data_IF_232417068539
#
_entry.id   IF_232417068539
#
_cell.length_a   1.000
_cell.length_b   1.000
_cell.length_c   1.000
_cell.angle_alpha   90.00
_cell.angle_beta   90.00
_cell.angle_gamma   90.00
#
_symmetry.space_group_name_H-M   'P 1'
#
loop_
_entity.id
_entity.type
_entity.pdbx_description
1 polymer ?
#
# COMPACT_ATOMS: atom_id res chain seq x y z
N UNK A 1 -27.62 -9.54 -12.14
CA UNK A 1 -26.42 -10.24 -12.45
C UNK A 1 -26.08 -10.43 -11.12
N UNK A 2 -25.74 -12.04 -10.54
CA UNK A 2 -25.34 -12.18 -9.41
C UNK A 2 -24.37 -11.67 -8.97
N UNK A 3 -23.42 -11.41 -9.57
CA UNK A 3 -21.99 -10.86 -9.24
C UNK A 3 -22.31 -9.41 -8.68
N UNK A 4 -23.35 -8.80 -9.28
CA UNK A 4 -23.16 -6.92 -9.04
C UNK A 4 -23.36 -7.13 -7.30
N UNK A 5 -24.80 -8.25 -7.22
CA UNK A 5 -25.24 -8.30 -6.06
C UNK A 5 -24.85 -8.89 -4.61
N UNK A 6 -23.68 -9.55 -5.52
CA UNK A 6 -22.69 -9.97 -4.59
C UNK A 6 -21.60 -9.13 -3.94
N UNK A 7 -21.13 -8.38 -4.94
CA UNK A 7 -20.05 -7.46 -4.47
C UNK A 7 -20.95 -6.42 -3.63
N UNK A 8 -21.67 -5.69 -3.76
CA UNK A 8 -22.35 -4.74 -3.49
C UNK A 8 -22.93 -5.35 -1.58
N UNK A 9 -23.26 -6.35 -1.09
CA UNK A 9 -24.31 -6.90 -0.28
C UNK A 9 -22.77 -7.47 0.49
N UNK A 10 -21.49 -7.68 0.21
CA UNK A 10 -20.68 -8.30 0.91
C UNK A 10 -19.64 -6.58 1.06
N UNK A 11 -19.66 -5.59 0.28
CA UNK A 11 -19.27 -4.15 0.85
C UNK A 11 -19.88 -3.67 1.82
N UNK A 12 -21.11 -3.48 1.98
CA UNK A 12 -22.14 -3.31 3.02
C UNK A 12 -22.17 -4.32 4.18
N UNK A 13 -22.07 -5.26 4.00
CA UNK A 13 -21.92 -5.83 4.79
C UNK A 13 -20.26 -6.35 5.60
N UNK A 14 -19.21 -5.65 4.81
CA UNK A 14 -18.37 -5.50 5.34
C UNK A 14 -17.51 -4.18 6.19
N UNK A 15 -18.18 -2.92 5.68
CA UNK A 15 -18.56 -2.17 6.50
C UNK A 15 -19.08 -1.94 7.90
N UNK A 16 -20.00 -2.46 7.85
CA UNK A 16 -21.37 -2.56 8.86
C UNK A 16 -20.60 -3.90 9.80
N UNK A 17 -20.25 -4.78 9.92
CA UNK A 17 -19.68 -5.58 10.86
C UNK A 17 -17.57 -4.74 11.12
N UNK A 18 -17.46 -4.12 10.15
CA UNK A 18 -15.86 -3.84 10.61
C UNK A 18 -14.74 -5.13 10.51
N UNK A 19 -15.05 -6.28 10.19
CA UNK A 19 -14.38 -7.52 9.92
C UNK A 19 -15.05 -8.55 9.03
N UNK A 20 -13.89 -9.38 8.10
CA UNK A 20 -13.84 -9.79 7.17
C UNK A 20 -14.33 -11.18 7.81
N UNK A 21 -15.06 -11.65 8.62
CA UNK A 21 -15.40 -12.76 9.09
C UNK A 21 -16.79 -13.29 8.54
N UNK A 22 -16.90 -14.22 7.93
CA UNK A 22 -18.01 -14.78 6.86
C UNK A 22 -19.23 -14.66 7.56
N UNK A 23 -19.07 -15.43 8.56
CA UNK A 23 -20.41 -15.33 9.52
C UNK A 23 -20.96 -14.50 9.90
N UNK A 24 -19.84 -12.91 10.67
CA UNK A 24 -20.11 -11.80 10.62
C UNK A 24 -21.08 -11.21 9.70
N UNK A 25 -20.01 -11.00 8.09
CA UNK A 25 -20.97 -10.53 7.28
C UNK A 25 -22.23 -11.02 6.82
N UNK A 26 -22.42 -12.19 7.09
CA UNK A 26 -23.55 -12.88 7.14
C UNK A 26 -24.95 -12.12 7.67
N UNK A 27 -24.63 -12.14 9.12
CA UNK A 27 -25.36 -11.46 9.64
C UNK A 27 -25.95 -9.77 9.28
N UNK A 28 -24.76 -9.29 8.93
CA UNK A 28 -25.22 -7.80 8.73
C UNK A 28 -25.49 -7.31 7.09
N UNK A 29 -25.58 -8.35 6.73
CA UNK A 29 -26.06 -8.49 4.95
C UNK A 29 -27.43 -7.36 4.76
N UNK A 30 -27.68 -6.68 4.08
CA UNK A 30 -28.71 -5.81 3.52
C UNK A 30 -30.33 -6.62 3.63
N UNK A 31 -30.22 -7.52 2.89
CA UNK A 31 -31.34 -8.17 3.04
C UNK A 31 -31.72 -9.13 3.98
N UNK A 32 -32.34 -9.02 5.05
CA UNK A 32 -32.76 -10.10 5.93
C UNK A 32 -34.02 -10.58 5.99
N UNK A 33 -34.70 -10.77 4.76
CA UNK A 33 -36.08 -11.58 4.78
C UNK A 33 -35.39 -12.85 4.44
N UNK A 34 -33.83 -13.12 4.12
CA UNK A 34 -33.66 -14.74 3.72
C UNK A 34 -33.17 -15.06 5.11
N UNK A 35 -33.47 -16.30 5.44
CA UNK A 35 -32.61 -16.81 6.39
C UNK A 35 -31.09 -16.70 6.87
N UNK A 36 -30.98 -16.42 7.75
CA UNK A 36 -29.34 -16.10 8.14
C UNK A 36 -28.40 -17.61 7.49
N UNK A 37 -28.47 -18.83 7.78
CA UNK A 37 -28.03 -19.80 7.04
C UNK A 37 -28.04 -20.05 5.69
N UNK A 38 -28.90 -19.49 4.31
CA UNK A 38 -28.88 -19.18 3.74
C UNK A 38 -28.07 -18.12 3.21
N UNK A 39 -27.95 -17.14 3.58
CA UNK A 39 -27.26 -16.25 3.95
C UNK A 39 -25.64 -16.15 3.76
N UNK A 40 -25.32 -16.75 4.76
CA UNK A 40 -23.80 -17.76 4.99
C UNK A 40 -23.73 -18.55 3.80
N UNK A 41 -24.76 -19.46 3.20
CA UNK A 41 -24.08 -20.39 1.98
C UNK A 41 -23.57 -19.56 1.11
N UNK A 42 -24.77 -18.57 0.85
CA UNK A 42 -24.61 -17.42 -0.31
C UNK A 42 -23.16 -16.72 -0.76
N UNK A 43 -22.93 -16.53 0.61
CA UNK A 43 -21.55 -15.92 1.09
C UNK A 43 -20.41 -16.81 0.46
N UNK A 44 -20.43 -17.93 1.47
CA UNK A 44 -19.59 -19.02 1.29
C UNK A 44 -19.45 -19.60 0.06
N UNK A 45 -20.73 -20.13 -0.93
CA UNK A 45 -20.52 -20.85 -2.53
C UNK A 45 -19.68 -19.33 -3.47
N UNK A 46 -20.33 -17.91 -2.95
CA UNK A 46 -19.61 -17.36 -4.05
C UNK A 46 -18.17 -16.48 -3.81
N UNK A 47 -17.51 -16.56 -2.88
CA UNK A 47 -15.94 -16.82 -2.20
C UNK A 47 -15.19 -17.52 -3.20
N UNK A 48 -15.87 -19.12 -2.83
CA UNK A 48 -14.99 -20.26 -3.34
C UNK A 48 -15.11 -20.20 -4.97
N UNK A 49 -16.70 -19.88 -5.57
CA UNK A 49 -16.74 -19.84 -6.78
C UNK A 49 -15.30 -19.59 -8.00
N UNK A 50 -15.43 -20.89 -8.50
CA UNK A 50 -14.66 -20.54 -9.61
C UNK A 50 -14.93 -19.58 -10.86
N UNK A 51 -14.47 -18.41 -10.62
CA UNK A 51 -15.26 -16.99 -11.43
C UNK A 51 -14.04 -16.13 -12.22
N UNK A 52 -14.48 -15.80 -13.12
CA UNK A 52 -14.07 -14.36 -13.76
C UNK A 52 -14.41 -12.80 -12.69
N UNK A 53 -14.81 -13.11 -11.92
CA UNK A 53 -15.48 -12.26 -10.55
C UNK A 53 -14.01 -11.28 -10.44
N UNK A 54 -13.05 -12.02 -10.03
CA UNK A 54 -11.97 -10.83 -9.42
C UNK A 54 -10.91 -10.30 -10.70
N UNK A 55 -10.91 -11.05 -12.13
CA UNK A 55 -10.48 -10.48 -13.04
C UNK A 55 -10.97 -9.07 -13.78
N UNK A 56 -12.75 -9.38 -13.71
CA UNK A 56 -13.35 -8.10 -13.56
C UNK A 56 -13.37 -7.03 -12.97
N UNK A 57 -13.48 -7.21 -11.91
CA UNK A 57 -13.03 -6.32 -10.72
C UNK A 57 -11.48 -5.41 -11.04
N UNK A 58 -10.52 -6.29 -10.67
CA UNK A 58 -9.00 -5.89 -11.35
C UNK A 58 -8.90 -4.94 -12.45
N UNK A 59 -9.84 -5.38 -13.41
CA UNK A 59 -9.54 -4.64 -14.46
C UNK A 59 -10.64 -2.96 -15.16
N UNK A 60 -11.75 -3.21 -13.70
CA UNK A 60 -12.65 -1.95 -13.92
C UNK A 60 -11.35 -1.17 -12.76
N UNK A 61 -11.17 -1.23 -12.17
CA UNK A 61 -10.71 -0.46 -10.87
C UNK A 61 -9.49 0.81 -11.01
N UNK A 62 -8.60 0.11 -12.28
CA UNK A 62 -7.93 1.69 -12.66
C UNK A 62 -9.10 2.54 -13.33
N UNK A 63 -9.76 2.12 -13.94
CA UNK A 63 -11.01 3.76 -14.01
C UNK A 63 -11.06 4.52 -13.15
N UNK A 64 -10.74 4.02 -11.92
CA UNK A 64 -11.50 4.73 -10.53
C UNK A 64 -10.26 5.65 -10.16
N UNK A 65 -8.65 5.48 -10.01
CA UNK A 65 -7.52 6.28 -9.90
C UNK A 65 -6.46 7.03 -11.05
N UNK A 66 -6.70 5.85 -12.08
CA UNK A 66 -6.11 6.10 -13.20
C UNK A 66 -5.77 7.72 -13.93
N UNK A 67 -7.54 8.54 -13.49
CA UNK A 67 -7.33 10.24 -14.24
C UNK A 67 -6.67 10.78 -13.48
N UNK A 68 -6.40 10.30 -12.04
CA UNK A 68 -5.16 11.30 -11.74
C UNK A 68 -3.80 11.53 -11.40
N UNK A 69 -3.48 10.06 -12.16
CA UNK A 69 -2.20 9.85 -12.20
C UNK A 69 -1.56 10.58 -13.20
N UNK A 70 -0.46 11.17 -12.27
CA UNK A 70 0.63 11.97 -13.16
C UNK A 70 1.76 11.29 -13.40
N UNK A 71 2.96 11.89 -13.90
CA UNK A 71 4.17 11.36 -14.78
C UNK A 71 4.92 11.26 -13.29
N UNK A 72 4.65 11.97 -12.42
CA UNK A 72 5.57 11.96 -10.68
C UNK A 72 4.85 11.75 -9.91
N UNK A 73 3.97 10.96 -10.03
CA UNK A 73 2.65 10.22 -9.00
C UNK A 73 3.47 9.34 -8.27
N UNK A 74 3.89 8.95 -7.07
CA UNK A 74 4.96 8.13 -6.33
C UNK A 74 4.31 6.55 -6.36
N UNK A 75 4.45 5.64 -6.83
CA UNK A 75 3.81 4.45 -6.71
C UNK A 75 4.76 3.66 -5.59
N UNK A 76 3.80 3.18 -4.71
CA UNK A 76 4.80 3.18 -3.07
C UNK A 76 4.85 1.31 -3.31
N UNK A 77 5.91 0.80 -3.46
CA UNK A 77 5.87 -0.20 -3.43
C UNK A 77 6.51 -0.85 -1.84
N UNK A 78 5.52 -2.11 -1.41
CA UNK A 78 6.01 -2.40 -0.07
C UNK A 78 5.37 -3.75 0.27
N UNK A 79 6.07 -4.82 1.09
CA UNK A 79 5.62 -5.93 1.68
C UNK A 79 4.93 -6.01 2.91
N UNK A 80 3.78 -6.60 3.16
CA UNK A 80 3.15 -6.98 4.53
C UNK A 80 2.85 -8.15 4.49
N UNK A 81 2.60 -8.25 5.61
CA UNK A 81 1.86 -9.83 6.25
C UNK A 81 0.46 -9.54 6.70
N UNK A 82 -0.07 -10.83 6.49
CA UNK A 82 -1.14 -11.23 7.06
C UNK A 82 -1.23 -12.41 8.41
N UNK A 83 -0.86 -11.81 9.17
CA UNK A 83 -0.51 -12.88 10.37
C UNK A 83 -1.74 -13.68 10.74
N UNK A 84 -1.14 -14.61 10.97
CA UNK A 84 -2.14 -16.35 11.57
C UNK A 84 -1.57 -16.87 12.30
N UNK A 85 -1.37 -16.52 13.76
CA UNK A 85 0.00 -16.98 14.94
C UNK A 85 -0.89 -18.46 15.11
N UNK A 86 -2.15 -18.19 14.86
CA UNK A 86 -3.04 -19.84 15.72
C UNK A 86 -3.71 -20.85 14.36
N UNK A 87 -3.24 -20.23 13.13
CA UNK A 87 -4.03 -20.93 12.15
C UNK A 87 -2.88 -22.17 11.90
N UNK A 88 -3.71 -23.55 11.43
CA UNK A 88 -3.07 -24.33 11.33
C UNK A 88 -3.49 -25.40 10.04
N UNK A 89 -4.78 -24.96 9.29
CA UNK A 89 -5.53 -25.61 8.34
C UNK A 89 -6.02 -25.00 6.98
N UNK A 90 -5.45 -23.69 7.27
CA UNK A 90 -5.73 -22.51 6.10
C UNK A 90 -4.76 -23.03 4.80
N UNK A 91 -5.24 -23.35 3.83
CA UNK A 91 -4.89 -23.27 2.45
C UNK A 91 -3.40 -22.71 2.10
N UNK A 92 -2.43 -23.32 1.86
CA UNK A 92 -1.24 -22.74 1.22
C UNK A 92 -0.40 -21.77 2.69
N UNK A 93 -0.95 -22.15 4.05
CA UNK A 93 -0.09 -21.00 5.30
C UNK A 93 1.04 -21.50 5.12
N UNK A 94 2.11 -19.85 5.09
CA UNK A 94 3.18 -19.57 5.05
C UNK A 94 3.89 -19.50 6.44
N UNK A 95 5.11 -19.82 6.51
CA UNK A 95 5.22 -18.91 7.67
C UNK A 95 6.05 -17.25 7.35
N UNK A 96 5.36 -16.87 7.68
CA UNK A 96 5.87 -15.34 7.38
C UNK A 96 6.19 -14.04 9.25
N UNK A 97 7.11 -13.54 8.81
CA UNK A 97 7.40 -12.20 9.82
C UNK A 97 6.22 -11.14 10.08
N UNK A 98 6.06 -11.10 11.36
CA UNK A 98 5.02 -10.42 11.35
C UNK A 98 5.48 -9.07 11.71
N UNK A 99 5.31 -8.24 11.00
CA UNK A 99 5.40 -6.76 10.81
C UNK A 99 5.23 -6.20 12.52
N UNK A 100 4.50 -6.22 13.12
CA UNK A 100 4.16 -5.14 14.44
C UNK A 100 5.07 -5.77 15.65
N UNK A 101 5.41 -7.63 15.49
CA UNK A 101 6.23 -7.91 16.82
C UNK A 101 7.41 -8.68 16.06
N UNK A 102 7.49 -8.53 14.91
CA UNK A 102 9.17 -8.83 14.46
C UNK A 102 9.45 -10.43 14.55
N UNK A 103 8.37 -11.52 14.84
CA UNK A 103 8.28 -12.75 15.30
C UNK A 103 7.80 -13.64 14.03
N UNK A 104 8.30 -14.84 13.70
CA UNK A 104 7.71 -15.90 12.45
C UNK A 104 6.61 -16.11 13.29
N UNK A 105 5.61 -16.32 12.37
CA UNK A 105 4.32 -16.56 12.73
C UNK A 105 3.75 -17.42 11.18
N UNK A 106 3.11 -17.96 11.72
CA UNK A 106 2.02 -18.63 10.34
C UNK A 106 1.21 -17.08 9.78
N UNK A 107 1.13 -17.50 8.15
CA UNK A 107 0.27 -16.06 7.67
C UNK A 107 0.55 -16.25 6.18
N UNK A 108 0.25 -14.85 5.34
CA UNK A 108 0.65 -14.80 4.20
C UNK A 108 1.63 -13.60 3.96
N UNK A 109 2.05 -13.79 2.93
CA UNK A 109 2.67 -12.29 2.43
C UNK A 109 1.73 -11.62 2.10
N UNK A 110 2.24 -10.18 1.33
CA UNK A 110 0.89 -9.15 0.87
C UNK A 110 1.70 -8.20 0.08
N UNK A 111 1.67 -8.68 -1.06
CA UNK A 111 2.15 -7.51 -2.14
C UNK A 111 1.61 -6.25 -2.07
N UNK A 112 2.10 -4.78 -2.14
CA UNK A 112 1.19 -3.64 -1.98
C UNK A 112 1.81 -2.86 -2.75
N UNK A 113 0.94 -1.88 -3.91
CA UNK A 113 1.27 -1.10 -4.35
C UNK A 113 0.24 0.69 -4.28
N UNK A 114 1.22 1.33 -3.91
CA UNK A 114 0.08 2.37 -3.89
C UNK A 114 0.12 3.45 -4.25
N UNK A 115 -0.43 4.57 -5.03
CA UNK A 115 -0.41 5.20 -5.98
C UNK A 115 -0.66 6.44 -4.64
N UNK A 116 0.34 7.46 -4.50
CA UNK A 116 0.39 8.73 -3.58
C UNK A 116 -0.35 9.75 -4.18
N UNK A 117 -2.19 9.69 -4.61
CA UNK A 117 -2.45 10.81 -5.84
C UNK A 117 -2.51 12.32 -5.34
N UNK A 118 -2.76 12.25 -4.45
CA UNK A 118 -2.93 13.61 -3.21
C UNK A 118 -2.31 13.54 -1.60
N UNK A 119 -1.90 14.43 -1.49
CA UNK A 119 -0.96 14.51 0.15
C UNK A 119 -1.86 13.74 1.42
N UNK A 120 -1.54 12.45 1.86
CA UNK A 120 -2.79 11.54 3.00
C UNK A 120 -3.39 10.98 2.28
N UNK A 121 -3.38 10.76 1.16
CA UNK A 121 -4.44 9.88 0.41
C UNK A 121 -3.70 8.69 -0.47
N UNK A 122 -3.40 7.62 0.29
CA UNK A 122 -2.67 6.83 -0.32
C UNK A 122 -3.86 5.80 -1.33
N UNK A 123 -3.79 5.69 -2.42
CA UNK A 123 -4.80 4.71 -3.07
C UNK A 123 -4.00 3.64 -3.65
N UNK A 124 -4.49 2.20 -2.61
CA UNK A 124 -3.94 0.63 -3.09
C UNK A 124 -4.61 0.84 -4.58
N UNK A 125 -3.22 0.63 -5.51
CA UNK A 125 -3.62 0.22 -6.95
C UNK A 125 -3.67 -1.40 -7.26
N UNK A 126 -2.62 -2.26 -6.23
CA UNK A 126 -2.89 -3.33 -5.96
C UNK A 126 -2.38 -3.45 -4.70
N UNK A 127 -3.24 -4.68 -4.10
CA UNK A 127 -2.86 -5.82 -3.00
C UNK A 127 -2.84 -7.21 -3.44
N UNK A 128 -2.00 -7.94 -3.41
CA UNK A 128 -2.26 -9.18 -3.72
C UNK A 128 -1.63 -9.91 -2.79
N UNK A 129 -2.26 -10.90 -1.61
CA UNK A 129 -1.60 -12.17 -1.13
C UNK A 129 -0.76 -13.17 -1.92
N UNK A 130 -0.21 -13.12 -1.38
CA UNK A 130 0.89 -14.78 -2.40
C UNK A 130 1.37 -15.39 -1.06
N UNK A 131 1.73 -16.43 -1.17
CA UNK A 131 2.52 -17.97 -0.30
C UNK A 131 3.60 -18.38 -1.33
N UNK A 132 4.39 -18.65 -0.27
CA UNK A 132 5.60 -19.84 -0.93
C UNK A 132 5.02 -21.00 -0.27
N UNK A 133 4.10 -21.58 -0.60
CA UNK A 133 3.70 -22.64 0.10
C UNK A 133 2.54 -23.16 -1.03
N UNK A 134 1.99 -22.00 -1.90
CA UNK A 134 1.42 -21.89 -3.10
C UNK A 134 1.73 -22.98 -4.08
N UNK A 135 1.52 -24.07 -4.59
CA UNK A 135 2.29 -25.02 -5.83
C UNK A 135 2.54 -24.29 -6.57
N UNK A 136 3.80 -24.68 -7.58
CA UNK A 136 4.55 -23.70 -8.86
C UNK A 136 4.53 -22.32 -8.02
N UNK A 137 4.86 -21.58 -6.34
CA UNK A 137 5.01 -20.39 -6.22
C UNK A 137 6.62 -20.20 -6.65
N UNK A 138 6.34 -19.03 -7.72
CA UNK A 138 7.72 -18.43 -8.60
C UNK A 138 8.65 -17.87 -7.35
N UNK A 139 8.28 -17.68 -5.99
CA UNK A 139 8.72 -16.78 -5.11
C UNK A 139 8.12 -15.48 -4.94
N UNK A 140 9.10 -14.59 -4.18
CA UNK A 140 8.78 -13.28 -3.96
C UNK A 140 8.93 -12.81 -5.17
N UNK A 141 10.55 -12.34 -5.13
CA UNK A 141 10.83 -11.36 -6.81
C UNK A 141 9.64 -11.40 -7.93
N UNK A 142 9.44 -12.53 -8.53
CA UNK A 142 8.91 -12.22 -9.66
C UNK A 142 7.63 -12.25 -9.40
N UNK A 143 6.99 -12.23 -7.74
CA UNK A 143 5.73 -12.03 -7.39
C UNK A 143 5.71 -10.31 -7.89
N UNK A 144 6.33 -9.62 -6.87
CA UNK A 144 6.83 -8.05 -7.18
C UNK A 144 7.18 -7.74 -8.79
N UNK A 145 7.69 -8.30 -9.12
CA UNK A 145 8.40 -7.87 -10.61
C UNK A 145 6.66 -7.76 -10.95
N UNK A 146 6.40 -9.15 -11.18
CA UNK A 146 5.00 -8.95 -12.01
C UNK A 146 4.29 -7.89 -11.13
N UNK A 147 3.81 -7.59 -10.50
CA UNK A 147 2.98 -6.76 -9.45
C UNK A 147 3.31 -5.43 -10.41
N UNK A 148 4.44 -5.34 -10.21
CA UNK A 148 4.98 -3.37 -10.52
C UNK A 148 4.82 -3.45 -12.18
N UNK A 149 4.79 -4.54 -13.17
CA UNK A 149 4.74 -4.83 -14.56
C UNK A 149 3.46 -4.32 -15.06
N UNK A 150 2.27 -5.07 -14.16
CA UNK A 150 0.92 -4.89 -14.33
C UNK A 150 0.48 -3.38 -14.14
N UNK A 151 1.00 -2.78 -12.84
CA UNK A 151 0.43 -1.18 -12.75
C UNK A 151 1.10 -0.13 -13.49
N UNK A 152 2.73 -0.63 -13.64
CA UNK A 152 3.00 0.25 -15.06
C UNK A 152 2.68 0.21 -16.38
N UNK A 153 2.53 -0.88 -16.79
CA UNK A 153 2.01 -0.93 -18.42
C UNK A 153 0.20 -0.24 -17.93
N UNK A 154 -0.12 -0.53 -17.12
CA UNK A 154 -1.79 0.05 -16.82
C UNK A 154 -1.63 1.55 -17.27
N UNK A 155 -0.50 2.20 -16.25
CA UNK A 155 -0.38 3.84 -16.10
C UNK A 155 0.84 4.21 -17.59
N UNK A 156 0.93 3.42 -18.69
CA UNK A 156 1.84 3.66 -19.62
C UNK A 156 3.05 4.26 -19.13
N UNK A 157 3.62 3.38 -18.60
CA UNK A 157 5.31 3.70 -17.68
C UNK A 157 4.81 5.21 -16.88
N UNK A 158 4.07 5.86 -16.65
CA UNK A 158 3.89 6.75 -15.64
C UNK A 158 3.84 6.56 -14.40
N UNK A 159 4.26 7.47 -13.21
CA UNK A 159 4.72 7.39 -12.31
C UNK A 159 6.37 7.06 -11.79
N UNK A 160 6.53 6.77 -10.51
CA UNK A 160 8.04 6.70 -9.48
C UNK A 160 8.04 5.60 -8.57
N UNK A 161 8.33 4.34 -9.19
CA UNK A 161 8.35 3.53 -8.00
C UNK A 161 9.38 4.20 -6.82
N UNK A 162 8.86 3.92 -5.80
CA UNK A 162 9.18 4.18 -4.11
C UNK A 162 9.07 3.04 -3.45
N UNK A 163 10.98 2.20 -3.14
CA UNK A 163 10.91 1.66 -2.32
C UNK A 163 11.22 1.75 -1.45
N UNK A 164 12.20 0.49 -0.33
CA UNK A 164 12.27 0.86 1.03
C UNK A 164 13.25 -0.07 0.69
N UNK A 165 14.63 -0.34 1.63
CA UNK A 165 15.67 -1.05 1.53
C UNK A 165 15.58 -2.20 1.07
N UNK A 166 14.50 -3.01 1.66
CA UNK A 166 13.96 -4.62 1.21
C UNK A 166 14.20 -4.55 -0.44
N UNK A 167 13.68 -3.79 -1.05
CA UNK A 167 14.05 -3.97 -2.58
C UNK A 167 15.33 -3.39 -3.07
N UNK A 168 16.33 -3.34 -2.85
CA UNK A 168 17.48 -2.97 -2.75
C UNK A 168 18.15 -4.94 -3.30
N UNK A 169 17.65 -5.15 -4.29
CA UNK A 169 17.91 -6.47 -4.99
C UNK A 169 18.72 -5.63 -6.02
N UNK A 170 19.86 -6.63 -6.89
CA UNK A 170 20.18 -6.69 -8.02
C UNK A 170 19.06 -7.10 -9.22
N UNK A 171 18.16 -8.22 -8.68
CA UNK A 171 17.13 -8.72 -9.88
C UNK A 171 15.91 -7.13 -9.70
N UNK A 172 15.78 -6.44 -8.90
CA UNK A 172 14.61 -5.72 -8.77
C UNK A 172 15.46 -4.33 -10.29
N UNK A 173 16.63 -3.76 -9.99
CA UNK A 173 17.54 -2.74 -10.54
C UNK A 173 17.85 -3.20 -11.97
N UNK A 174 17.77 -4.57 -12.31
CA UNK A 174 18.19 -5.01 -13.50
C UNK A 174 16.82 -4.81 -14.35
N UNK A 175 15.61 -5.37 -13.84
CA UNK A 175 13.92 -5.35 -14.61
C UNK A 175 13.73 -4.11 -14.66
N UNK A 176 13.78 -3.43 -13.81
CA UNK A 176 13.45 -1.91 -13.66
C UNK A 176 14.23 -0.78 -14.46
N UNK A 177 15.69 -1.20 -14.75
CA UNK A 177 16.02 -0.68 -16.26
C UNK A 177 16.09 -1.04 -17.47
N UNK A 178 15.64 -2.04 -17.87
CA UNK A 178 15.53 -2.42 -18.63
C UNK A 178 14.48 -2.52 -19.23
N UNK A 179 13.25 -1.94 -18.54
CA UNK A 179 11.87 -1.82 -18.87
C UNK A 179 11.75 -0.28 -18.81
N UNK A 180 12.77 0.42 -18.19
CA UNK A 180 12.89 2.36 -18.11
C UNK A 180 12.30 2.69 -17.40
N UNK A 181 11.58 1.69 -16.01
CA UNK A 181 11.20 2.41 -15.11
C UNK A 181 11.84 3.46 -14.66
N UNK A 182 11.26 4.24 -13.55
CA UNK A 182 11.63 5.31 -13.15
C UNK A 182 11.24 5.29 -11.60
N UNK A 183 12.72 5.25 -10.96
CA UNK A 183 12.66 4.75 -9.39
C UNK A 183 13.40 5.72 -8.67
N UNK A 184 12.67 5.64 -7.33
CA UNK A 184 13.67 6.07 -6.00
C UNK A 184 13.60 4.99 -4.58
N UNK A 185 14.91 4.28 -4.82
CA UNK A 185 14.73 3.31 -3.65
C UNK A 185 15.46 3.45 -2.52
N UNK A 186 15.62 3.05 -1.14
CA UNK A 186 16.64 3.05 -0.24
C UNK A 186 17.39 2.28 -0.44
N UNK A 187 18.43 2.01 -0.22
CA UNK A 187 20.01 1.51 -0.46
C UNK A 187 20.08 0.78 1.26
N UNK A 188 20.62 -0.20 0.92
CA UNK A 188 21.51 -1.10 2.17
C UNK A 188 22.89 -0.42 2.11
N UNK A 189 23.17 -0.96 3.33
CA UNK A 189 25.02 0.04 3.39
C UNK A 189 26.03 -0.91 2.44
N UNK A 190 25.94 -2.41 2.28
CA UNK A 190 26.62 -3.02 2.11
C UNK A 190 26.04 -3.35 -0.04
N UNK A 191 25.49 -2.20 -0.33
CA UNK A 191 25.15 -2.26 -1.79
C UNK A 191 26.63 -1.68 -2.46
N UNK A 192 27.41 -2.25 -3.63
CA UNK A 192 28.41 -1.82 -4.30
C UNK A 192 28.34 -0.99 -5.78
N UNK A 193 28.58 0.26 -5.69
CA UNK A 193 28.60 1.07 -7.04
C UNK A 193 29.83 1.53 -7.64
N UNK A 194 30.26 2.54 -8.42
CA UNK A 194 31.06 2.31 -8.91
C UNK A 194 30.63 4.28 -9.08
N UNK A 195 31.50 5.09 -8.20
CA UNK A 195 31.49 6.39 -8.63
C UNK A 195 31.76 6.84 -9.87
N UNK A 196 30.92 8.03 -10.51
CA UNK A 196 31.38 9.31 -11.38
C UNK A 196 31.67 10.06 -10.74
N UNK A 197 33.00 10.69 -11.23
CA UNK A 197 33.67 12.25 -10.07
C UNK A 197 34.56 12.74 -11.50
N UNK A 198 33.64 13.97 -11.84
CA UNK A 198 34.78 15.16 -13.16
C UNK A 198 34.96 14.26 -14.72
N UNK A 199 33.39 13.12 -14.67
CA UNK A 199 33.63 12.32 -16.07
C UNK A 199 34.33 11.06 -15.42
N UNK A 200 34.85 10.76 -14.81
CA UNK A 200 36.06 9.76 -14.50
C UNK A 200 35.41 8.77 -12.99
N UNK A 201 35.10 7.90 -14.38
CA UNK A 201 34.42 6.51 -13.73
C UNK A 201 35.52 5.36 -12.88
N UNK A 202 34.93 5.49 -11.47
CA UNK A 202 36.04 4.36 -10.64
C UNK A 202 35.75 3.21 -11.17
N UNK A 203 37.01 2.50 -11.24
CA UNK A 203 36.79 0.90 -11.68
C UNK A 203 36.67 -0.21 -10.60
N UNK A 204 37.02 0.20 -9.24
CA UNK A 204 36.66 -1.01 -8.36
C UNK A 204 34.94 -0.05 -7.75
N UNK A 205 34.17 -1.55 -7.90
CA UNK A 205 32.67 -1.00 -6.67
C UNK A 205 33.45 -0.75 -5.27
N UNK A 206 32.28 0.44 -4.65
CA UNK A 206 32.60 0.64 -3.50
C UNK A 206 31.72 0.11 -2.66
N UNK A 207 31.11 0.12 -1.47
CA UNK A 207 30.25 -0.25 -0.84
C UNK A 207 29.47 1.37 -0.40
N UNK A 208 27.98 0.92 -0.70
CA UNK A 208 27.40 2.57 -0.82
C UNK A 208 27.62 3.12 0.88
N UNK A 209 27.83 2.39 1.79
CA UNK A 209 28.24 3.05 2.94
C UNK A 209 29.31 3.84 3.31
N UNK A 210 30.46 3.46 2.87
CA UNK A 210 31.70 3.84 2.58
C UNK A 210 31.73 5.07 1.41
N UNK A 211 30.81 5.15 0.19
CA UNK A 211 30.85 6.09 -0.50
C UNK A 211 30.24 7.40 -0.27
N UNK A 212 28.81 6.74 0.77
CA UNK A 212 28.18 8.07 1.81
C UNK A 212 29.21 8.55 2.79
N UNK A 213 30.03 8.40 3.20
CA UNK A 213 30.95 9.36 3.99
C UNK A 213 31.70 10.03 2.96
N UNK A 214 32.16 9.72 1.49
CA UNK A 214 32.80 10.71 0.90
C UNK A 214 32.14 11.56 -0.04
N UNK A 215 30.66 11.62 -0.05
CA UNK A 215 29.75 12.26 -0.46
C UNK A 215 29.80 13.64 0.46
N UNK A 216 29.75 14.82 0.20
CA UNK A 216 29.38 16.10 1.16
C UNK A 216 28.00 16.15 0.76
N UNK A 217 27.73 16.70 2.44
CA UNK A 217 25.99 17.01 2.47
C UNK A 217 25.45 18.67 2.26
N UNK A 218 26.17 19.54 1.73
CA UNK A 218 26.12 20.90 1.83
C UNK A 218 24.66 21.63 1.74
N UNK A 219 23.90 20.90 0.95
CA UNK A 219 22.31 21.29 1.28
C UNK A 219 21.79 21.10 2.31
N UNK A 220 20.70 21.95 2.55
CA UNK A 220 19.76 21.50 4.14
C UNK A 220 18.37 21.44 3.31
N UNK A 221 17.58 20.59 4.07
CA UNK A 221 16.56 20.21 3.68
C UNK A 221 15.67 20.13 5.32
N UNK A 222 14.30 21.18 5.64
CA UNK A 222 13.90 21.11 7.04
C UNK A 222 12.17 20.49 6.92
N UNK A 223 12.27 19.05 6.89
CA UNK A 223 10.63 18.37 7.43
C UNK A 223 10.27 18.60 9.07
N UNK A 224 9.12 19.05 8.62
CA UNK A 224 8.07 19.81 9.85
C UNK A 224 7.36 18.00 10.50
N UNK A 225 7.63 17.66 11.37
CA UNK A 225 7.02 16.62 11.66
C UNK A 225 5.77 17.02 13.23
N UNK A 226 4.63 17.13 12.78
CA UNK A 226 3.93 16.98 14.09
C UNK A 226 3.70 16.22 14.77
N UNK A 227 3.98 16.14 16.12
CA UNK A 227 4.23 15.27 17.28
C UNK A 227 3.37 15.72 18.34
N UNK A 228 2.25 14.78 18.91
CA UNK A 228 1.43 15.26 20.05
C UNK A 228 1.27 16.83 19.85
N UNK A 229 0.68 17.69 19.14
CA UNK A 229 0.28 18.84 19.01
C UNK A 229 0.98 20.03 18.51
N UNK A 230 2.29 19.58 18.45
CA UNK A 230 3.26 20.37 18.70
C UNK A 230 4.03 19.95 17.15
N UNK A 231 4.99 21.19 16.59
CA UNK A 231 5.46 20.86 15.73
C UNK A 231 6.78 20.90 15.87
N UNK A 232 7.72 19.84 15.29
CA UNK A 232 8.92 19.69 15.47
C UNK A 232 9.85 19.54 14.30
N UNK A 233 11.60 20.67 14.11
CA UNK A 233 11.90 20.70 12.84
C UNK A 233 13.22 19.58 12.26
N UNK A 234 13.00 18.54 11.70
CA UNK A 234 13.84 17.75 11.40
C UNK A 234 15.15 18.25 10.61
N UNK A 235 15.40 18.47 10.80
CA UNK A 235 16.78 19.02 9.52
C UNK A 235 17.72 18.40 8.99
N UNK A 236 17.79 17.74 7.57
CA UNK A 236 18.03 16.89 7.25
C UNK A 236 19.20 17.52 6.09
N UNK A 237 20.63 17.04 6.70
CA UNK A 237 21.60 17.20 5.21
C UNK A 237 21.81 16.51 4.14
N UNK A 238 22.09 17.11 2.88
CA UNK A 238 21.78 16.24 1.75
C UNK A 238 23.04 16.09 0.88
N UNK A 239 23.26 15.26 0.03
CA UNK A 239 24.52 15.69 -0.76
C UNK A 239 24.46 14.69 -1.73
N UNK A 240 24.85 14.61 -3.14
CA UNK A 240 24.61 13.61 -4.06
C UNK A 240 25.71 13.29 -5.06
N UNK A 241 25.76 12.09 -5.21
CA UNK A 241 26.99 12.04 -6.71
C UNK A 241 26.34 10.74 -7.80
N UNK A 242 26.61 11.13 -9.03
CA UNK A 242 26.02 10.29 -9.79
C UNK A 242 27.72 8.89 -9.65
N UNK A 243 26.96 8.15 -10.15
CA UNK A 243 26.92 6.38 -9.56
C UNK A 243 26.52 5.40 -10.57
N UNK A 244 27.09 4.21 -10.76
CA UNK A 244 26.75 2.93 -11.60
C UNK A 244 26.43 1.86 -10.52
N UNK A 245 25.92 0.79 -11.30
CA UNK A 245 25.58 -0.22 -10.87
C UNK A 245 26.78 -1.16 -11.32
N UNK A 246 27.68 -2.43 -10.69
CA UNK A 246 28.75 -2.57 -10.83
C UNK A 246 28.89 -3.09 -12.64
N UNK A 247 27.63 -3.52 -12.85
CA UNK A 247 27.02 -4.95 -13.61
C UNK A 247 26.05 -3.64 -15.22
N UNK A 248 26.19 -2.75 -15.16
CA UNK A 248 25.15 -1.39 -15.62
C UNK A 248 26.06 -0.62 -16.19
N UNK A 249 25.74 0.49 -17.45
CA UNK A 249 26.08 1.12 -18.07
C UNK A 249 25.57 2.85 -17.99
N UNK A 250 24.40 2.41 -17.20
CA UNK A 250 23.10 3.56 -16.77
C UNK A 250 23.56 4.19 -15.90
N UNK A 251 23.95 5.65 -16.28
CA UNK A 251 24.29 6.72 -15.06
C UNK A 251 23.13 6.99 -13.97
N UNK A 252 22.61 6.55 -12.75
CA UNK A 252 22.29 7.12 -11.55
C UNK A 252 22.85 8.21 -10.38
N UNK A 253 22.00 7.91 -9.94
CA UNK A 253 22.13 9.25 -8.82
C UNK A 253 21.90 8.38 -7.48
N UNK A 254 23.27 8.46 -6.25
CA UNK A 254 23.10 8.42 -5.24
C UNK A 254 22.86 9.79 -4.50
N UNK A 255 21.84 9.53 -3.22
CA UNK A 255 21.74 10.60 -2.41
C UNK A 255 21.64 10.13 -1.09
N UNK A 256 22.36 10.79 -0.71
CA UNK A 256 22.64 10.93 1.03
C UNK A 256 22.16 12.02 1.99
N UNK A 257 21.28 11.66 2.61
CA UNK A 257 20.31 12.37 3.74
C UNK A 257 21.16 11.89 5.09
N UNK A 258 21.79 12.79 5.53
CA UNK A 258 22.14 12.87 6.96
C UNK A 258 21.20 13.68 8.02
N UNK A 259 20.45 12.78 9.23
CA UNK A 259 19.69 13.48 10.39
C UNK A 259 20.45 13.53 11.13
N UNK A 260 20.30 15.10 11.32
CA UNK A 260 20.71 15.19 13.15
C UNK A 260 20.35 14.22 14.04
N UNK A 261 21.30 13.71 15.05
CA UNK A 261 20.94 12.89 16.00
C UNK A 261 21.29 11.16 15.45
N UNK A 262 21.24 10.83 13.75
CA UNK A 262 21.12 9.49 13.70
C UNK A 262 23.10 9.16 13.45
N UNK A 263 23.13 8.10 13.86
CA UNK A 263 24.96 7.58 13.28
C UNK A 263 25.34 7.61 11.64
N UNK A 264 23.94 6.46 11.32
CA UNK A 264 23.65 6.55 9.59
C UNK A 264 23.34 7.09 8.71
N UNK A 265 23.57 7.66 7.54
CA UNK A 265 23.07 8.22 6.61
C UNK A 265 21.71 7.07 6.17
N UNK A 266 21.22 7.99 5.40
CA UNK A 266 19.81 7.22 4.63
C UNK A 266 20.73 7.57 3.23
N UNK A 267 20.26 6.58 2.59
CA UNK A 267 20.85 6.69 1.01
C UNK A 267 19.89 6.25 0.16
N UNK A 268 19.92 7.01 -1.17
CA UNK A 268 18.57 6.64 -1.93
C UNK A 268 19.56 6.11 -3.45
N UNK A 269 18.97 5.63 -4.21
CA UNK A 269 19.37 5.31 -5.22
C UNK A 269 18.13 5.70 -6.44
N UNK A 270 18.29 6.37 -7.28
CA UNK A 270 17.06 6.80 -8.54
C UNK A 270 18.03 6.97 -9.68
N UNK A 271 17.15 6.64 -11.07
CA UNK A 271 17.60 7.31 -12.77
C UNK A 271 17.23 8.57 -13.00
N UNK A 272 16.15 9.01 -11.88
CA UNK A 272 15.92 10.53 -12.25
C UNK A 272 16.79 11.11 -12.27
N UNK A 273 16.77 12.45 -13.18
CA UNK A 273 17.82 12.97 -13.39
C UNK A 273 17.79 14.08 -11.98
N UNK A 274 18.93 14.35 -11.63
CA UNK A 274 19.24 14.84 -10.27
C UNK A 274 20.39 15.66 -11.22
N UNK A 275 20.52 17.12 -11.29
CA UNK A 275 21.61 18.15 -11.62
C UNK A 275 21.61 18.85 -10.54
N UNK A 276 21.13 19.26 -9.67
CA UNK A 276 21.27 20.46 -8.86
C UNK A 276 20.61 20.00 -7.40
N UNK A 277 20.34 20.80 -5.93
CA UNK A 277 19.97 20.66 -4.52
C UNK A 277 18.15 20.16 -4.64
N UNK A 278 17.91 20.86 -5.54
CA UNK A 278 16.21 21.03 -5.82
C UNK A 278 15.89 19.43 -6.50
N UNK A 279 16.64 19.56 -7.30
CA UNK A 279 16.31 17.82 -7.89
C UNK A 279 16.71 16.66 -6.71
N UNK A 280 17.69 16.68 -6.09
CA UNK A 280 17.96 15.76 -4.77
C UNK A 280 16.91 15.77 -3.68
N UNK A 281 16.28 17.16 -3.74
CA UNK A 281 15.27 17.28 -2.48
C UNK A 281 13.70 16.89 -2.89
N UNK A 282 13.74 17.00 -4.20
CA UNK A 282 12.94 16.51 -5.07
C UNK A 282 12.44 15.00 -4.85
N UNK A 283 13.93 14.28 -4.90
CA UNK A 283 13.70 12.50 -4.90
C UNK A 283 13.12 12.14 -3.28
N UNK A 284 14.04 13.26 -2.35
CA UNK A 284 13.80 13.01 -1.01
C UNK A 284 12.35 13.32 -0.91
N UNK A 285 11.70 14.27 -1.15
CA UNK A 285 10.49 14.16 -1.08
C UNK A 285 9.33 13.24 -1.43
N UNK A 286 10.31 12.66 -2.38
CA UNK A 286 9.31 11.57 -2.84
C UNK A 286 9.07 10.14 -2.16
N UNK A 287 11.07 10.16 -1.47
CA UNK A 287 10.67 9.07 -0.83
C UNK A 287 10.21 8.96 0.85
N UNK A 288 10.03 10.22 1.19
CA UNK A 288 9.39 10.29 2.23
C UNK A 288 7.72 10.39 2.22
N UNK A 289 7.54 10.62 1.25
CA UNK A 289 5.77 10.03 1.11
C UNK A 289 5.52 8.26 0.74
N UNK A 290 6.73 7.61 0.86
CA UNK A 290 6.67 5.99 1.24
C UNK A 290 5.73 6.01 2.59
N UNK A 291 6.47 6.76 3.58
CA UNK A 291 5.21 6.76 4.96
C UNK A 291 4.06 6.29 4.98
N UNK A 292 3.17 7.12 3.81
CA UNK A 292 1.83 7.09 3.42
C UNK A 292 1.49 5.42 3.26
N UNK A 293 2.15 4.54 3.24
CA UNK A 293 1.07 3.26 2.79
C UNK A 293 1.64 2.70 4.44
N UNK A 294 2.45 2.89 5.26
CA UNK A 294 2.28 2.38 6.30
C UNK A 294 0.91 2.65 7.64
N UNK A 295 0.55 3.91 6.73
CA UNK A 295 -0.74 4.27 7.46
C UNK A 295 -2.07 3.55 7.14
N UNK A 296 -1.66 3.39 5.65
CA UNK A 296 -2.64 2.85 4.71
C UNK A 296 -3.21 1.08 4.97
N UNK A 297 -1.65 0.76 5.51
CA UNK A 297 -2.11 -0.85 5.46
C UNK A 297 -2.15 -0.80 7.20
N UNK A 298 -2.10 -0.38 8.27
CA UNK A 298 -2.54 0.44 9.48
C UNK A 298 -3.94 0.01 9.78
N UNK A 299 -4.40 0.99 8.21
CA UNK A 299 -5.99 1.23 8.83
C UNK A 299 -6.68 -0.07 8.30
N UNK A 300 -6.23 -1.13 6.90
CA UNK A 300 -6.64 -2.37 7.18
C UNK A 300 -6.77 -3.17 7.84
N UNK A 301 -5.30 -2.91 8.44
CA UNK A 301 -4.95 -4.14 9.69
C UNK A 301 -6.11 -3.54 11.43
N UNK A 302 -5.92 -2.56 11.29
CA UNK A 302 -7.07 -2.02 12.32
C UNK A 302 -8.26 -1.96 12.23
N UNK A 303 -8.78 -1.25 10.98
CA UNK A 303 -10.33 -0.98 10.76
C UNK A 303 -11.22 -2.21 10.27
N UNK A 304 -10.33 -2.45 8.92
CA UNK A 304 -11.12 -3.31 8.48
C UNK A 304 -10.71 -4.52 9.12
N UNK A 305 -9.78 -4.67 9.79
CA UNK A 305 -9.13 -6.00 10.21
C UNK A 305 -9.16 -6.84 9.77
N UNK A 306 -8.19 -7.11 8.74
CA UNK A 306 -7.67 -7.66 7.57
C UNK A 306 -7.27 -9.07 8.23
N UNK A 307 -6.48 -8.54 9.18
CA UNK A 307 -6.47 -10.13 10.08
C UNK A 307 -7.10 -10.87 10.75
N UNK A 308 -8.14 -10.75 10.77
CA UNK A 308 -9.57 -11.48 11.30
C UNK A 308 -10.04 -12.65 9.97
N UNK A 309 -9.45 -12.64 9.31
CA UNK A 309 -9.89 -13.30 8.17
C UNK A 309 -9.97 -14.90 8.53
N UNK A 310 -10.97 -15.81 8.31
CA UNK A 310 -11.40 -16.64 9.36
C UNK A 310 -11.63 -18.06 7.86
N UNK A 311 -10.80 -17.80 6.98
CA UNK A 311 -11.67 -19.01 5.88
C UNK A 311 -10.13 -19.84 5.79
N UNK A 312 -10.56 -21.11 4.79
CA UNK A 312 -9.45 -22.15 4.66
C UNK A 312 -9.02 -22.35 3.16
N UNK A 313 -10.18 -21.89 2.54
CA UNK A 313 -9.91 -21.41 1.24
C UNK A 313 -9.11 -20.37 0.76
N UNK A 314 -8.08 -21.22 -0.46
CA UNK A 314 -7.54 -19.96 -0.93
C UNK A 314 -8.11 -19.03 -1.45
N UNK A 315 -8.94 -19.15 -2.12
CA UNK A 315 -9.69 -18.09 -3.31
C UNK A 315 -10.33 -17.44 -2.60
N UNK A 316 -10.88 -17.85 -1.76
CA UNK A 316 -11.93 -17.10 -0.68
C UNK A 316 -11.28 -16.07 0.73
N UNK A 317 -9.59 -16.54 0.53
CA UNK A 317 -8.75 -15.65 1.65
C UNK A 317 -8.43 -14.22 0.34
N UNK A 318 -7.88 -14.92 -0.87
CA UNK A 318 -7.81 -13.64 -1.69
C UNK A 318 -9.01 -12.75 -2.48
N UNK A 319 -10.10 -13.28 -2.09
CA UNK A 319 -11.51 -12.74 -2.33
C UNK A 319 -11.65 -11.88 -1.36
N UNK A 320 -11.80 -11.98 -0.34
CA UNK A 320 -12.05 -11.23 1.35
C UNK A 320 -10.93 -10.01 1.60
N UNK A 321 -9.48 -10.27 0.98
CA UNK A 321 -8.31 -9.45 0.87
C UNK A 321 -9.10 -8.07 -0.18
N UNK A 322 -9.38 -9.00 -1.69
CA UNK A 322 -9.83 -7.76 -2.74
C UNK A 322 -11.16 -6.96 -1.61
N UNK A 323 -11.89 -7.38 -1.23
CA UNK A 323 -13.07 -7.01 -0.92
C UNK A 323 -12.70 -5.39 0.51
N UNK A 324 -11.83 -6.09 1.37
CA UNK A 324 -10.80 -4.94 1.95
C UNK A 324 -10.18 -3.81 1.32
N UNK A 325 -9.77 -4.62 0.76
CA UNK A 325 -8.80 -3.63 -0.84
C UNK A 325 -10.14 -2.18 -0.95
N UNK A 326 -11.04 -2.53 -1.71
CA UNK A 326 -12.31 -2.18 -2.55
C UNK A 326 -12.76 -1.19 -1.83
N UNK A 327 -12.81 -1.27 -0.15
CA UNK A 327 -13.47 -0.20 1.01
C UNK A 327 -12.69 0.53 1.02
N UNK A 328 -11.54 0.46 0.65
CA UNK A 328 -10.55 1.63 0.81
C UNK A 328 -10.26 2.27 0.08
N UNK A 329 -10.61 1.49 -1.23
CA UNK A 329 -10.50 2.14 -3.07
C UNK A 329 -11.86 3.23 -2.74
N UNK A 330 -12.84 2.55 -2.61
CA UNK A 330 -13.88 3.90 -1.85
C UNK A 330 -14.33 4.70 -1.16
N UNK A 331 -13.26 4.61 -0.02
CA UNK A 331 -13.00 5.93 0.66
C UNK A 331 -12.80 6.89 -0.02
N UNK A 332 -10.94 6.39 -0.59
CA UNK A 332 -10.39 7.38 -1.25
C UNK A 332 -10.88 8.01 -2.46
N UNK A 333 -11.78 7.56 -3.23
CA UNK A 333 -12.15 7.64 -4.28
C UNK A 333 -13.56 9.23 -4.09
N UNK A 334 -14.21 8.60 -2.58
CA UNK A 334 -15.20 9.41 -2.15
C UNK A 334 -14.30 11.24 -1.91
N UNK A 335 -13.51 10.47 -1.03
CA UNK A 335 -12.72 11.68 -0.47
C UNK A 335 -11.84 12.80 -1.74
N UNK A 336 -11.50 12.49 -2.73
CA UNK A 336 -10.90 12.62 -4.03
C UNK A 336 -12.09 13.37 -4.68
N UNK A 337 -13.13 13.17 -4.83
CA UNK A 337 -14.60 13.28 -5.76
C UNK A 337 -15.87 13.91 -4.98
N UNK A 338 -15.97 13.69 -3.61
CA UNK A 338 -17.14 14.26 -3.05
C UNK A 338 -16.40 14.97 -2.06
N UNK A 339 -16.25 15.96 -1.99
CA UNK A 339 -15.51 16.63 -0.90
C UNK A 339 -16.64 16.90 0.19
N UNK A 340 -18.03 17.49 -0.43
CA UNK A 340 -18.79 17.62 0.28
C UNK A 340 -19.14 16.55 1.34
N UNK A 341 -19.60 15.38 0.65
CA UNK A 341 -20.37 14.31 1.50
C UNK A 341 -18.99 13.59 2.26
N UNK A 342 -17.99 14.03 2.25
CA UNK A 342 -16.49 13.64 3.20
C UNK A 342 -16.64 14.72 4.31
N UNK A 343 -17.33 15.95 4.39
CA UNK A 343 -17.28 16.80 4.91
C UNK A 343 -18.25 16.26 6.01
N UNK A 344 -19.22 15.88 5.73
CA UNK A 344 -20.45 15.43 6.41
C UNK A 344 -20.94 14.08 7.08
N UNK A 345 -19.89 13.45 6.46
CA UNK A 345 -19.21 11.77 7.23
C UNK A 345 -18.40 12.21 8.29
N UNK A 346 -17.35 13.48 8.07
CA UNK A 346 -16.76 13.55 8.98
C UNK A 346 -17.50 13.82 10.26
N UNK A 347 -18.62 15.04 9.88
CA UNK A 347 -19.58 15.45 10.94
C UNK A 347 -19.98 14.27 12.11
N UNK A 348 -20.47 13.00 10.73
CA UNK A 348 -21.24 12.14 11.92
C UNK A 348 -20.08 11.30 12.36
N UNK A 349 -19.02 11.26 12.58
CA UNK A 349 -17.93 10.50 12.73
C UNK A 349 -17.60 10.85 14.45
N UNK A 350 -17.14 9.69 15.53
CA UNK A 350 -16.57 10.97 16.83
C UNK A 350 -15.03 11.22 16.51
N UNK A 351 -14.89 12.13 17.67
CA UNK A 351 -13.55 12.74 16.70
C UNK A 351 -12.53 11.44 17.38
N UNK A 352 -11.17 11.51 16.81
CA UNK A 352 -10.42 10.14 17.00
C UNK A 352 -9.30 11.11 18.33
N UNK A 353 -8.49 10.58 19.52
CA UNK A 353 -7.97 11.11 20.08
C UNK A 353 -6.68 12.11 20.05
N UNK A 354 -6.15 11.32 18.56
CA UNK A 354 -4.67 12.28 17.94
C UNK A 354 -5.39 12.71 16.79
N UNK A 355 -6.59 13.23 16.65
CA UNK A 355 -7.32 13.56 15.52
C UNK A 355 -5.99 13.15 14.37
N UNK A 356 -5.97 12.17 13.63
CA UNK A 356 -4.32 11.70 12.90
C UNK A 356 -4.86 12.31 11.30
N UNK A 357 -3.55 12.70 11.12
CA UNK A 357 -3.70 13.35 9.24
C UNK A 357 -4.44 12.89 8.56
N UNK A 358 -4.56 11.35 8.64
CA UNK A 358 -5.24 10.24 7.93
C UNK A 358 -6.30 10.44 8.02
N UNK A 359 -7.61 10.74 7.04
CA UNK A 359 -9.13 10.90 6.95
C UNK A 359 -9.85 9.86 7.07
N UNK A 360 -9.31 8.49 6.08
CA UNK A 360 -9.75 7.60 6.28
C UNK A 360 -10.73 7.02 7.31
N UNK A 361 -9.60 7.17 8.39
CA UNK A 361 -10.57 6.46 9.54
C UNK A 361 -11.61 7.02 10.07
N UNK A 362 -12.00 8.70 10.12
CA UNK A 362 -12.99 9.32 10.14
C UNK A 362 -14.08 9.03 9.14
N UNK A 363 -13.94 9.16 8.03
CA UNK A 363 -14.56 8.77 6.91
C UNK A 363 -15.08 7.19 7.11
N UNK A 364 -14.75 6.57 7.13
CA UNK A 364 -15.12 4.95 7.35
C UNK A 364 -16.02 5.07 8.37
N UNK A 365 -15.94 5.63 9.58
CA UNK A 365 -16.77 5.74 11.22
C UNK A 365 -17.93 6.08 10.40
N UNK A 366 -18.00 7.77 10.21
CA UNK A 366 -19.01 8.32 9.62
C UNK A 366 -19.91 7.66 8.54
N UNK A 367 -19.21 7.47 7.67
CA UNK A 367 -20.03 6.25 6.49
C UNK A 367 -20.65 4.59 7.24
N UNK A 368 -20.33 4.32 8.06
CA UNK A 368 -21.08 3.36 8.52
C UNK A 368 -21.96 3.86 9.82
N UNK A 369 -22.20 4.47 10.25
CA UNK A 369 -23.07 6.01 11.08
C UNK A 369 -24.41 5.74 9.92
N UNK A 370 -24.01 6.69 8.65
CA UNK A 370 -24.60 7.06 7.85
C UNK A 370 -25.55 5.88 7.65
N UNK A 371 -24.96 4.81 7.17
CA UNK A 371 -25.53 3.60 6.51
C UNK A 371 -26.24 2.87 7.68
N UNK A 372 -25.81 2.56 9.04
CA UNK A 372 -26.69 2.47 9.84
C UNK A 372 -28.16 3.24 10.01
N UNK A 373 -28.11 4.57 10.22
CA UNK A 373 -28.95 5.21 10.49
C UNK A 373 -30.29 5.57 9.32
N UNK A 374 -29.97 4.90 7.93
CA UNK A 374 -30.94 4.57 6.94
C UNK A 374 -31.08 3.65 7.23
N UNK A 375 -30.56 1.96 7.44
CA UNK A 375 -30.83 1.10 7.92
C UNK A 375 -32.16 1.32 8.92
N UNK A 376 -31.97 1.69 9.79
CA UNK A 376 -32.87 2.14 11.04
C UNK A 376 -34.30 2.85 10.71
N UNK A 377 -34.09 3.93 9.74
CA UNK A 377 -34.90 4.40 9.60
C UNK A 377 -36.23 3.73 8.71
N UNK A 378 -35.65 3.47 7.33
CA UNK A 378 -36.14 2.41 6.68
C UNK A 378 -37.17 1.37 7.36
N UNK A 379 -36.61 0.77 8.68
CA UNK A 379 -37.18 -0.02 8.94
C UNK A 379 -38.49 0.36 10.12
N UNK A 380 -38.23 1.83 10.70
CA UNK A 380 -39.01 2.05 11.31
C UNK A 380 -40.56 2.86 10.32
N UNK A 381 -39.71 3.30 9.05
CA UNK A 381 -41.10 3.50 8.13
C UNK A 381 -42.24 2.28 7.36
N UNK A 382 -41.75 0.84 7.78
CA UNK A 382 -41.86 -0.01 7.39
C UNK A 382 -42.75 -0.63 8.65
N UNK A 383 -42.42 -0.49 10.42
CA UNK A 383 -43.37 -0.59 11.16
C UNK A 383 -44.55 0.22 11.21
N UNK A 384 -44.34 1.69 10.86
CA UNK A 384 -45.39 2.19 10.47
C UNK A 384 -46.42 2.72 9.50
N UNK A 385 -46.50 1.51 8.47
CA UNK A 385 -47.09 1.15 7.18
C UNK A 385 -47.55 -0.32 7.75
N UNK A 386 -47.47 -0.78 8.24
CA UNK A 386 -48.05 -2.11 9.23
C UNK A 386 -48.67 -1.96 10.37
#
# INVERSE_FOLDING_TARGET
MPDKKFLRESLISLLLCGKPIVCQMARHMPNRQTKFLSRLDRLESHLVKNSDFDNKIKSELPSNWLPFFKDDTPIILDLSDIAKPYAKKMDYLATVRDGSTGELVNGYWLVELYASLSRKNPVPVLLEPFSHEEPESPGQNPVVIKAVHKILELTNKRGILVADRGFDSFVMFEDWLDNKYRFAVRLVGNRHLRLIYDGFEQHAPIKAEYLADQIPTPYRFDKIVKCRGRKKVHIIQIGFAKVKLPSRDEVLTMIVCRLAGHEKPMMLLTNLSVEDSQDAKRVLRLYIRRWECEEAIRFLKSQVNLEKIRTFNWTAICRLVLLAVLVMIYLSWLFEEHPYICERLVCLSQPLPDNPDFVLYRLLTGLTEAINTCFWLHKDLLRRTL
#
